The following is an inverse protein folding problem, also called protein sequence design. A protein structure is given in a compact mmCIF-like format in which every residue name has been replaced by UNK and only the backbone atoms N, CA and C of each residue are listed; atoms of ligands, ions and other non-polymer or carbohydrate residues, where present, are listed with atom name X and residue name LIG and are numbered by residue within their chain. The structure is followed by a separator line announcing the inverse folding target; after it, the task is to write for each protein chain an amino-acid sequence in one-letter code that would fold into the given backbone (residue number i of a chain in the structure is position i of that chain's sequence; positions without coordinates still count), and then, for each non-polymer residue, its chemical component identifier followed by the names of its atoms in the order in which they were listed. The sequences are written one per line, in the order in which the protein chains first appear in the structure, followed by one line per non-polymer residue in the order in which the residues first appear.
data_IF_621208100244
#
_entry.id   IF_621208100244
#
_cell.length_a   1.000
_cell.length_b   1.000
_cell.length_c   1.000
_cell.angle_alpha   90.00
_cell.angle_beta   90.00
_cell.angle_gamma   90.00
#
_symmetry.space_group_name_H-M   'P 1'
#
loop_
_entity.id
_entity.type
_entity.pdbx_description
1 polymer ?
#
# COMPACT_ATOMS: atom_id res chain seq x y z
N UNK A 1 11.87 26.79 -25.37
CA UNK A 1 10.35 26.73 -24.63
C UNK A 1 10.07 25.22 -24.91
N UNK A 2 10.09 24.37 -24.13
CA UNK A 2 9.88 23.01 -24.07
C UNK A 2 8.40 22.88 -23.30
N UNK A 3 7.05 22.96 -23.92
CA UNK A 3 6.02 22.08 -23.57
C UNK A 3 5.94 20.59 -23.10
N UNK A 4 5.44 20.84 -21.45
CA UNK A 4 5.78 19.72 -21.03
C UNK A 4 7.01 18.88 -19.97
N UNK A 5 8.17 19.91 -20.58
CA UNK A 5 9.53 19.62 -19.97
C UNK A 5 9.36 19.63 -18.10
N UNK A 6 9.39 18.25 -17.46
CA UNK A 6 9.31 17.95 -16.47
C UNK A 6 10.79 18.44 -15.67
N UNK A 7 11.21 19.23 -14.54
CA UNK A 7 12.52 19.24 -14.09
C UNK A 7 12.52 19.26 -12.58
N UNK A 8 13.13 18.20 -12.55
CA UNK A 8 13.31 17.24 -10.99
C UNK A 8 14.48 17.79 -10.33
N UNK A 9 14.52 17.44 -9.42
CA UNK A 9 15.62 17.69 -8.12
C UNK A 9 16.49 16.46 -8.47
N UNK A 10 17.82 16.38 -8.32
CA UNK A 10 18.95 15.70 -8.70
C UNK A 10 18.73 14.77 -7.25
N UNK A 11 18.25 15.40 -6.18
CA UNK A 11 17.93 14.31 -4.98
C UNK A 11 17.08 13.04 -5.21
N UNK A 12 17.80 12.18 -4.40
CA UNK A 12 16.99 10.24 -3.93
C UNK A 12 15.81 11.21 -3.48
N UNK A 13 14.69 10.63 -3.81
CA UNK A 13 13.48 10.97 -2.83
C UNK A 13 13.55 9.44 -1.66
N UNK A 14 13.97 9.15 -0.77
CA UNK A 14 14.40 8.34 1.03
C UNK A 14 12.01 7.92 0.94
N UNK A 15 12.18 6.49 1.35
CA UNK A 15 11.04 6.41 1.60
C UNK A 15 10.99 5.04 2.44
N UNK A 16 10.25 5.21 4.00
CA UNK A 16 10.07 4.01 4.84
C UNK A 16 11.60 4.37 5.24
N UNK A 17 11.49 5.58 5.85
CA UNK A 17 13.14 5.69 6.91
C UNK A 17 12.35 5.88 8.59
N UNK A 18 11.12 5.69 9.06
CA UNK A 18 10.26 6.34 10.33
C UNK A 18 10.26 4.70 10.71
N UNK A 19 10.46 3.84 9.49
CA UNK A 19 9.68 2.30 9.98
C UNK A 19 10.28 1.23 10.58
N UNK A 20 10.21 0.23 11.82
CA UNK A 20 10.94 -0.80 11.56
C UNK A 20 11.11 -1.82 10.50
N UNK A 21 12.73 -2.01 10.44
CA UNK A 21 12.79 -3.16 8.77
C UNK A 21 13.58 -4.28 9.39
N UNK A 22 13.06 -5.12 8.91
CA UNK A 22 13.83 -6.58 9.42
C UNK A 22 14.17 -6.84 7.76
N UNK A 23 15.42 -8.00 7.95
CA UNK A 23 15.85 -8.57 6.64
C UNK A 23 15.94 -10.33 6.98
N UNK A 24 15.04 -10.58 5.88
CA UNK A 24 15.01 -12.10 5.48
C UNK A 24 15.29 -12.42 4.60
N UNK A 25 16.03 -14.41 4.62
CA UNK A 25 15.56 -14.98 2.97
C UNK A 25 14.51 -15.96 2.69
N UNK A 26 13.79 -15.69 1.59
CA UNK A 26 12.55 -16.06 1.43
C UNK A 26 13.23 -16.82 0.13
N UNK A 27 12.76 -18.75 -0.20
CA UNK A 27 12.70 -19.47 -0.75
C UNK A 27 11.22 -19.85 -1.96
N UNK A 28 11.74 -19.87 -2.71
CA UNK A 28 10.59 -20.16 -3.29
C UNK A 28 10.58 -21.77 -3.30
N UNK A 29 10.03 -22.97 -2.89
CA UNK A 29 9.93 -24.43 -3.02
C UNK A 29 8.77 -25.15 -3.95
N UNK A 30 8.50 -23.89 -4.47
CA UNK A 30 7.15 -24.40 -5.47
C UNK A 30 8.11 -24.74 -6.83
N UNK A 31 7.27 -25.50 -7.70
CA UNK A 31 7.56 -25.48 -8.86
C UNK A 31 7.09 -24.67 -10.20
N UNK A 32 6.74 -23.20 -10.12
CA UNK A 32 6.25 -22.41 -10.61
C UNK A 32 6.93 -20.70 -9.89
N UNK A 33 7.07 -20.04 -10.41
CA UNK A 33 7.57 -18.41 -10.39
C UNK A 33 6.73 -17.54 -9.52
N UNK A 34 7.06 -16.94 -8.34
CA UNK A 34 6.04 -16.45 -7.49
C UNK A 34 6.66 -15.16 -7.82
N UNK A 35 5.98 -14.11 -7.56
CA UNK A 35 5.78 -12.30 -8.02
C UNK A 35 4.83 -11.88 -6.50
N UNK A 36 5.63 -11.41 -6.10
CA UNK A 36 4.58 -10.75 -4.41
C UNK A 36 5.09 -9.19 -4.78
N UNK A 37 3.90 -8.41 -4.05
CA UNK A 37 3.80 -6.94 -4.61
C UNK A 37 4.34 -6.06 -3.34
N UNK A 38 4.95 -5.07 -3.16
CA UNK A 38 4.79 -4.01 -2.11
C UNK A 38 3.93 -3.92 -1.04
N UNK A 39 3.05 -4.05 -1.07
CA UNK A 39 2.06 -3.48 -0.12
C UNK A 39 0.92 -5.16 0.40
N UNK A 40 1.62 -6.31 -0.04
CA UNK A 40 1.12 -7.55 0.54
C UNK A 40 1.35 -7.95 1.89
N UNK A 41 0.59 -8.20 2.82
CA UNK A 41 1.11 -8.72 4.11
C UNK A 41 1.98 -9.76 3.72
N UNK A 42 3.30 -10.43 3.92
CA UNK A 42 3.64 -11.00 3.27
C UNK A 42 3.93 -12.43 3.70
N UNK A 43 3.20 -12.72 5.44
CA UNK A 43 2.83 -13.82 5.96
C UNK A 43 1.40 -14.63 5.20
N UNK A 44 0.91 -13.87 4.51
CA UNK A 44 -0.51 -14.05 3.53
C UNK A 44 0.12 -14.53 1.76
N UNK A 45 1.56 -14.39 1.90
CA UNK A 45 1.83 -14.65 0.89
C UNK A 45 1.60 -16.23 0.50
N UNK A 46 1.96 -16.84 -1.09
CA UNK A 46 1.98 -17.94 -1.14
C UNK A 46 2.02 -19.18 -0.78
N UNK A 47 1.94 -20.15 -0.17
CA UNK A 47 2.56 -21.00 1.10
C UNK A 47 3.76 -21.89 0.41
N UNK A 48 4.39 -21.62 -0.49
CA UNK A 48 5.19 -22.08 -1.73
C UNK A 48 6.57 -21.54 -1.16
N UNK A 49 6.12 -20.53 -1.23
CA UNK A 49 7.19 -19.39 -0.26
C UNK A 49 8.08 -19.84 1.58
N UNK A 50 8.96 -20.30 1.67
CA UNK A 50 9.39 -20.39 3.02
C UNK A 50 9.96 -19.49 3.31
N UNK A 51 9.49 -19.07 4.65
CA UNK A 51 10.17 -17.98 5.15
C UNK A 51 9.88 -18.10 6.90
N UNK A 52 10.26 -17.54 7.78
CA UNK A 52 9.64 -17.32 9.05
C UNK A 52 8.58 -16.26 9.13
N UNK A 53 7.65 -17.14 9.28
CA UNK A 53 6.38 -16.18 8.96
C UNK A 53 5.75 -15.45 10.10
N UNK A 54 6.16 -16.23 11.70
CA UNK A 54 5.96 -14.57 12.80
C UNK A 54 6.59 -14.38 12.48
N UNK A 55 7.50 -13.97 12.17
CA UNK A 55 8.74 -12.78 12.46
C UNK A 55 8.23 -11.67 11.54
N UNK A 56 7.42 -12.09 10.11
CA UNK A 56 7.22 -11.44 9.05
C UNK A 56 5.59 -11.05 9.42
N UNK A 57 5.11 -11.08 10.59
CA UNK A 57 3.97 -10.84 10.75
C UNK A 57 3.39 -9.27 11.23
N UNK A 58 2.87 -8.51 10.30
CA UNK A 58 3.07 -6.88 10.55
C UNK A 58 3.79 -6.21 9.19
N UNK A 59 4.41 -7.20 8.54
CA UNK A 59 5.22 -6.81 7.45
C UNK A 59 4.95 -6.69 6.26
N UNK A 60 5.51 -5.96 5.55
CA UNK A 60 5.33 -5.66 3.86
C UNK A 60 6.74 -5.07 3.41
N UNK A 61 6.94 -5.80 1.81
CA UNK A 61 8.09 -5.56 1.24
C UNK A 61 8.50 -4.34 1.41
N UNK A 62 10.25 -3.95 1.44
CA UNK A 62 10.27 -2.43 1.43
C UNK A 62 11.04 -2.23 0.09
N UNK A 63 10.24 -2.13 -0.77
CA UNK A 63 10.60 -1.49 -2.34
C UNK A 63 9.59 -0.71 -2.81
N UNK A 64 9.71 0.42 -3.87
CA UNK A 64 8.79 1.02 -4.26
C UNK A 64 7.56 0.95 -4.34
N UNK A 65 6.43 1.68 -4.22
CA UNK A 65 5.05 1.65 -4.25
C UNK A 65 4.55 1.07 -5.94
N UNK A 66 3.92 0.01 -6.12
CA UNK A 66 3.56 -0.30 -7.41
C UNK A 66 4.98 -1.04 -7.88
N UNK A 67 5.59 -1.44 -7.09
CA UNK A 67 6.60 -2.69 -7.63
C UNK A 67 6.54 -4.30 -7.06
N UNK A 68 7.22 -5.07 -7.65
CA UNK A 68 7.45 -6.48 -6.84
C UNK A 68 8.51 -7.23 -6.96
N UNK A 69 8.90 -7.97 -5.77
CA UNK A 69 9.97 -8.85 -6.33
C UNK A 69 9.42 -10.23 -6.60
N UNK A 70 10.18 -10.55 -7.57
CA UNK A 70 9.68 -11.69 -8.48
C UNK A 70 10.71 -13.16 -7.64
N UNK A 71 10.18 -14.27 -7.29
CA UNK A 71 10.98 -15.69 -7.09
C UNK A 71 10.85 -16.82 -8.28
N UNK A 72 11.87 -17.09 -8.42
CA UNK A 72 12.16 -18.00 -8.96
C UNK A 72 12.20 -19.84 -8.26
N UNK A 73 11.12 -20.77 -9.37
CA UNK A 73 11.74 -21.57 -8.60
C UNK A 73 13.19 -22.28 -8.19
N UNK A 74 12.91 -23.12 -6.65
CA UNK A 74 14.27 -23.19 -6.26
C UNK A 74 15.61 -21.81 -5.23
N UNK A 75 15.03 -20.91 -5.95
CA UNK A 75 16.44 -19.62 -5.60
C UNK A 75 15.20 -18.96 -4.36
N UNK A 76 16.87 -19.22 -3.30
CA UNK A 76 16.55 -18.47 -1.97
C UNK A 76 16.82 -16.84 -2.58
N UNK A 77 16.08 -15.73 -2.16
CA UNK A 77 15.95 -14.31 -1.67
C UNK A 77 16.13 -13.51 -0.54
N UNK A 78 17.79 -12.69 -0.72
CA UNK A 78 17.28 -11.95 0.53
C UNK A 78 16.47 -10.60 0.56
N UNK A 79 15.47 -10.36 0.98
CA UNK A 79 14.43 -9.34 1.60
C UNK A 79 14.27 -8.50 2.66
N UNK A 80 14.13 -7.14 2.34
CA UNK A 80 14.23 -6.22 3.39
C UNK A 80 12.58 -6.11 3.43
N UNK A 81 12.11 -5.79 4.65
CA UNK A 81 10.69 -5.99 5.27
C UNK A 81 10.73 -4.55 5.79
N UNK A 82 9.15 -3.95 5.94
CA UNK A 82 9.50 -2.85 6.56
C UNK A 82 8.08 -3.00 7.34
N UNK A 83 7.83 -2.31 8.48
CA UNK A 83 6.48 -2.66 9.05
C UNK A 83 5.01 -1.88 8.53
N UNK A 84 3.97 -2.71 8.69
CA UNK A 84 2.90 -2.15 8.55
C UNK A 84 2.24 -0.78 8.74
N UNK A 85 2.35 -0.01 8.28
CA UNK A 85 1.76 1.79 8.80
C UNK A 85 0.12 1.80 9.22
N UNK A 86 -0.65 2.79 9.36
CA UNK A 86 -1.83 3.15 9.61
C UNK A 86 -2.29 2.48 11.09
N UNK A 87 -3.69 1.83 10.51
CA UNK A 87 -4.35 0.69 11.71
C UNK A 87 -3.72 -0.51 11.96
N UNK A 88 -2.80 -1.13 10.66
CA UNK A 88 -2.01 -2.37 11.06
C UNK A 88 -3.08 -3.82 10.78
N UNK A 89 -4.00 -3.41 9.99
CA UNK A 89 -5.20 -4.27 10.23
C UNK A 89 -5.06 -4.88 8.26
N UNK A 90 -4.85 -6.44 8.31
CA UNK A 90 -4.96 -6.81 7.49
C UNK A 90 -5.89 -7.78 6.78
N UNK A 91 -7.52 -7.26 6.16
CA UNK A 91 -8.18 -7.81 6.01
C UNK A 91 -8.46 -8.45 4.65
N UNK A 92 -9.03 -9.99 4.81
CA UNK A 92 -9.00 -10.56 3.46
C UNK A 92 -7.99 -11.27 3.26
N UNK A 93 -7.05 -10.65 1.84
CA UNK A 93 -5.43 -11.52 1.38
C UNK A 93 -5.44 -13.07 1.12
N UNK A 94 -5.97 -13.94 2.37
CA UNK A 94 -6.31 -14.88 2.10
C UNK A 94 -7.55 -15.82 2.59
N UNK A 95 -8.24 -16.42 1.76
CA UNK A 95 -9.18 -16.89 2.35
C UNK A 95 -8.95 -18.49 2.52
N UNK A 96 -8.91 -18.78 4.40
CA UNK A 96 -8.22 -19.91 4.53
C UNK A 96 -9.91 -20.64 4.34
N UNK A 97 -9.67 -21.91 4.32
CA UNK A 97 -10.72 -22.63 4.07
C UNK A 97 -11.46 -23.30 5.12
N UNK A 98 -12.23 -23.56 5.46
CA UNK A 98 -13.28 -23.44 7.05
C UNK A 98 -12.86 -24.07 7.38
N UNK A 99 -12.42 -25.57 7.04
CA UNK A 99 -12.16 -26.64 7.37
C UNK A 99 -11.07 -26.74 8.77
N UNK A 100 -10.49 -25.77 8.73
CA UNK A 100 -9.50 -26.04 9.73
C UNK A 100 -9.58 -25.28 11.25
N UNK A 101 -10.82 -24.65 11.91
CA UNK A 101 -12.07 -24.25 12.61
C UNK A 101 -12.59 -24.88 13.36
N UNK A 102 -12.79 -25.05 14.84
CA UNK A 102 -13.35 -26.30 15.44
C UNK A 102 -14.87 -25.99 14.76
N UNK A 103 -15.76 -26.70 14.22
CA UNK A 103 -17.42 -26.69 13.84
C UNK A 103 -17.90 -26.36 14.30
N UNK A 104 -17.77 -26.02 16.15
CA UNK A 104 -18.85 -25.83 17.23
C UNK A 104 -18.94 -24.19 17.48
N UNK A 105 -17.94 -23.33 16.70
CA UNK A 105 -17.15 -21.80 16.86
C UNK A 105 -17.86 -21.47 15.43
N UNK A 106 -18.44 -21.70 14.58
CA UNK A 106 -18.37 -21.34 13.40
C UNK A 106 -19.87 -20.70 13.44
N UNK A 107 -20.30 -19.36 13.06
CA UNK A 107 -21.30 -18.91 12.29
C UNK A 107 -21.76 -19.58 10.81
N UNK A 108 -22.91 -20.19 11.23
CA UNK A 108 -23.03 -20.61 9.30
C UNK A 108 -22.99 -19.50 8.45
N UNK A 109 -21.74 -19.73 7.45
CA UNK A 109 -22.42 -18.37 5.92
C UNK A 109 -23.08 -19.01 5.43
N UNK A 110 -23.87 -18.03 5.20
CA UNK A 110 -24.87 -18.21 3.98
C UNK A 110 -24.73 -17.98 2.79
N UNK A 111 -24.34 -18.98 1.93
CA UNK A 111 -23.76 -19.95 0.55
C UNK A 111 -25.14 -18.57 -0.52
N UNK A 112 -24.67 -17.92 -0.83
CA UNK A 112 -25.69 -17.20 -1.48
C UNK A 112 -25.39 -17.53 -2.98
N UNK A 113 -26.17 -17.91 -4.33
CA UNK A 113 -25.59 -18.45 -5.61
C UNK A 113 -26.15 -17.12 -6.48
N UNK A 114 -24.92 -16.57 -7.43
CA UNK A 114 -25.17 -15.16 -7.82
C UNK A 114 -26.24 -15.30 -8.52
N UNK A 115 -27.49 -14.06 -8.62
CA UNK A 115 -28.56 -14.17 -9.18
C UNK A 115 -30.20 -14.51 -8.80
N UNK A 116 -29.67 -14.99 -7.57
CA UNK A 116 -31.10 -15.10 -6.97
C UNK A 116 -32.25 -14.32 -6.57
N UNK A 117 -33.34 -14.03 -7.85
CA UNK A 117 -34.12 -12.61 -7.74
C UNK A 117 -34.92 -12.55 -6.35
N UNK A 118 -34.88 -11.13 -6.03
CA UNK A 118 -35.61 -11.02 -4.99
C UNK A 118 -34.61 -10.87 -3.57
N UNK A 119 -33.38 -11.18 -3.67
CA UNK A 119 -32.31 -10.42 -2.13
C UNK A 119 -32.09 -9.40 -2.03
N UNK A 120 -32.38 -8.47 -1.45
CA UNK A 120 -31.68 -7.49 -1.19
C UNK A 120 -30.26 -7.87 -0.50
N UNK A 121 -29.28 -7.07 -1.40
CA UNK A 121 -27.85 -7.21 -0.79
C UNK A 121 -27.81 -6.18 -0.09
N UNK A 122 -26.82 -6.45 1.00
CA UNK A 122 -26.89 -5.49 2.03
C UNK A 122 -25.68 -4.92 1.41
N UNK A 123 -26.16 -3.52 1.66
CA UNK A 123 -24.67 -2.50 0.81
C UNK A 123 -23.41 -2.88 1.81
N UNK A 124 -22.13 -3.25 1.27
CA UNK A 124 -21.25 -3.46 2.23
C UNK A 124 -21.17 -1.51 3.07
N UNK A 125 -21.18 -1.58 4.19
CA UNK A 125 -20.67 -0.44 4.83
C UNK A 125 -19.76 0.51 4.03
N UNK A 126 -20.23 1.58 3.57
CA UNK A 126 -19.25 2.17 2.04
C UNK A 126 -18.46 3.08 3.55
N UNK A 127 -17.11 3.03 3.15
CA UNK A 127 -16.11 3.23 3.94
C UNK A 127 -17.12 4.89 4.16
N UNK A 128 -17.33 5.47 5.18
CA UNK A 128 -17.74 6.80 5.23
C UNK A 128 -16.72 7.74 4.74
N UNK A 129 -17.33 8.58 4.23
CA UNK A 129 -17.13 9.55 3.33
C UNK A 129 -15.64 10.76 4.09
N UNK A 130 -14.80 10.54 3.50
CA UNK A 130 -13.18 11.28 4.26
C UNK A 130 -13.99 12.90 3.44
N UNK A 131 -14.02 13.40 4.31
CA UNK A 131 -14.58 14.65 3.95
C UNK A 131 -13.09 15.58 3.75
N UNK A 132 -12.61 15.38 1.86
CA UNK A 132 -11.99 16.48 0.99
C UNK A 132 -12.70 17.59 1.43
N UNK A 133 -11.65 18.22 2.82
CA UNK A 133 -12.42 19.85 2.40
C UNK A 133 -11.36 20.44 1.36
N UNK A 134 -12.34 20.62 0.06
CA UNK A 134 -11.47 21.65 -1.05
C UNK A 134 -11.90 22.96 0.18
N UNK A 135 -10.77 23.55 0.19
CA UNK A 135 -10.92 25.10 0.61
C UNK A 135 -11.46 25.84 -0.14
N UNK A 136 -12.51 26.58 -0.38
CA UNK A 136 -12.99 27.50 -1.70
C UNK A 136 -12.13 28.63 -1.21
N UNK A 137 -11.44 28.91 -0.84
CA UNK A 137 -10.68 30.47 -1.59
C UNK A 137 -10.30 30.80 -2.78
N UNK A 138 -10.84 31.63 -3.59
CA UNK A 138 -10.31 32.09 -4.91
C UNK A 138 -8.95 32.77 -5.14
N UNK A 139 -8.36 31.99 -5.52
CA UNK A 139 -6.78 32.11 -5.70
C UNK A 139 -7.13 33.52 -6.47
N UNK A 140 -6.44 35.01 -6.48
CA UNK A 140 -6.97 35.99 -7.09
C UNK A 140 -5.96 35.88 -7.84
N UNK A 141 -5.83 35.95 -9.44
CA UNK A 141 -5.19 35.96 -9.83
C UNK A 141 -3.97 37.32 -10.11
N UNK A 142 -2.78 37.01 -9.59
CA UNK A 142 -1.53 37.88 -10.03
C UNK A 142 -1.83 38.34 -11.24
N UNK A 143 -2.59 39.71 -11.34
CA UNK A 143 -1.76 40.22 -13.04
C UNK A 143 -0.36 40.93 -12.62
N UNK A 144 0.00 41.40 -13.70
CA UNK A 144 0.96 42.08 -13.79
C UNK A 144 1.33 43.45 -14.16
N UNK A 145 0.92 44.48 -12.87
CA UNK A 145 1.35 46.00 -13.09
C UNK A 145 1.93 46.46 -11.40
N UNK A 146 3.08 46.34 -11.44
CA UNK A 146 4.29 47.48 -10.78
C UNK A 146 5.73 46.92 -11.06
N UNK A 147 5.84 47.48 -12.19
CA UNK A 147 7.38 48.02 -12.59
C UNK A 147 6.92 49.76 -12.30
N UNK A 148 8.26 50.11 -11.48
CA UNK A 148 8.86 51.57 -11.23
C UNK A 148 8.11 52.20 -9.95
N UNK A 149 8.83 52.61 -9.02
CA UNK A 149 9.42 53.72 -8.86
C UNK A 149 10.00 53.79 -7.29
N UNK A 150 11.59 54.11 -7.55
CA UNK A 150 12.16 54.97 -6.35
C UNK A 150 12.00 54.42 -4.71
N UNK A 151 13.11 54.28 -4.16
CA UNK A 151 14.51 54.98 -3.52
C UNK A 151 14.35 55.48 -2.17
N UNK A 152 15.40 55.59 -1.59
CA UNK A 152 15.63 55.82 -0.04
C UNK A 152 15.61 55.26 1.42
N UNK A 153 16.50 54.73 1.88
CA UNK A 153 17.16 55.32 2.59
C UNK A 153 16.22 55.87 4.28
N UNK A 154 16.21 55.65 5.32
CA UNK A 154 17.63 56.11 6.12
C UNK A 154 17.38 54.80 7.09
N UNK A 155 18.54 54.97 8.10
CA UNK A 155 18.58 54.08 9.51
C UNK A 155 18.04 54.98 10.77
N UNK A 156 17.94 54.26 11.91
CA UNK A 156 18.12 54.45 13.31
C UNK A 156 18.49 53.25 13.82
#
# INVERSE_FOLDING_TARGET
MIPGEVRVSTEPLEFGTDAEKITMVVVNDGDRPIQIGSHLHLPAANPALTFDREAADGFRLDIPSGTSVRFEPGVSRTVTLIALGGLKRVPGLQIVPDEDLPTHAREPKTVMPFGTPGVEVEEPLRASSVNVRVSDVPVEADSPEDAATTVERTAE
#
